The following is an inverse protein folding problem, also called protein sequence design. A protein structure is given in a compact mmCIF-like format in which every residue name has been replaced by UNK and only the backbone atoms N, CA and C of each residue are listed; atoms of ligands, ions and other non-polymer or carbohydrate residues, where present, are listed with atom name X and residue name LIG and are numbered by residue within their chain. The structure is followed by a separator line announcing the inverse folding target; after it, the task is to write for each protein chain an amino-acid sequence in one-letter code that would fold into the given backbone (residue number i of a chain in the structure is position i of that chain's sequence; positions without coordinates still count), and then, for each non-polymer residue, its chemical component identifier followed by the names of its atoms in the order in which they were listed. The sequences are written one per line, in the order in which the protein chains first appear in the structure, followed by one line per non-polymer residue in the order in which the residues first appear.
data_IF_273259045021
#
_entry.id   IF_273259045021
#
_cell.length_a   1.000
_cell.length_b   1.000
_cell.length_c   1.000
_cell.angle_alpha   90.00
_cell.angle_beta   90.00
_cell.angle_gamma   90.00
#
_symmetry.space_group_name_H-M   'P 1'
#
loop_
_entity.id
_entity.type
_entity.pdbx_description
1 polymer ?
#
# COMPACT_ATOMS: atom_id res chain seq x y z
N UNK A 1 1.27 -14.62 26.58
CA UNK A 1 1.53 -12.99 27.03
C UNK A 1 1.74 -12.02 25.74
N UNK A 2 2.48 -12.64 25.07
CA UNK A 2 2.70 -11.92 23.54
C UNK A 2 1.74 -11.83 22.50
N UNK A 3 1.03 -12.89 22.69
CA UNK A 3 -0.18 -12.68 21.53
C UNK A 3 -0.95 -11.43 21.70
N UNK A 4 -1.31 -11.23 23.43
CA UNK A 4 -2.43 -10.07 23.48
C UNK A 4 -1.58 -8.95 23.62
N UNK A 5 -0.01 -8.72 23.65
CA UNK A 5 0.56 -7.44 23.61
C UNK A 5 0.43 -7.25 21.64
N UNK A 6 0.71 -8.04 21.00
CA UNK A 6 0.58 -7.75 19.61
C UNK A 6 -0.64 -7.18 19.34
N UNK A 7 -1.98 -7.40 19.64
CA UNK A 7 -3.12 -7.48 19.39
C UNK A 7 -3.33 -6.01 19.83
N UNK A 8 -2.70 -5.56 21.11
CA UNK A 8 -2.73 -4.54 22.06
C UNK A 8 -1.92 -3.40 21.19
N UNK A 9 -0.70 -3.54 20.42
CA UNK A 9 -0.62 -3.12 19.23
C UNK A 9 -1.01 -2.57 17.83
N UNK A 10 -1.44 -3.28 17.82
CA UNK A 10 -2.43 -3.27 15.98
C UNK A 10 -3.06 -2.58 16.41
N UNK A 11 -4.41 -2.61 17.68
CA UNK A 11 -5.04 -1.84 17.92
C UNK A 11 -4.71 -0.08 18.57
N UNK A 12 -3.43 -0.26 18.70
CA UNK A 12 -3.21 1.11 18.76
C UNK A 12 -2.42 1.88 17.77
N UNK A 13 -1.80 1.18 16.93
CA UNK A 13 -1.74 1.92 15.37
C UNK A 13 -3.04 1.65 14.53
N UNK A 14 -3.88 1.27 14.45
CA UNK A 14 -5.53 1.44 13.74
C UNK A 14 -6.04 2.41 14.83
N UNK A 15 -6.27 2.76 16.00
CA UNK A 15 -6.50 3.59 17.04
C UNK A 15 -5.56 5.35 16.38
N UNK A 16 -3.83 4.91 16.40
CA UNK A 16 -3.68 6.43 16.31
C UNK A 16 -3.73 6.77 14.03
N UNK A 17 -4.12 6.25 13.49
CA UNK A 17 -4.58 6.11 12.58
C UNK A 17 -5.90 6.48 12.32
N UNK A 18 -6.74 6.20 13.06
CA UNK A 18 -8.15 6.67 13.39
C UNK A 18 -8.07 8.05 13.65
N UNK A 19 -7.06 8.43 14.70
CA UNK A 19 -7.05 9.70 15.68
C UNK A 19 -6.17 10.62 14.66
N UNK A 20 -5.50 10.10 13.95
CA UNK A 20 -4.77 10.84 13.26
C UNK A 20 -5.77 11.44 12.29
N UNK A 21 -6.27 10.50 11.15
CA UNK A 21 -7.42 11.01 9.96
C UNK A 21 -8.34 12.03 10.67
N UNK A 22 -8.87 11.95 12.47
CA UNK A 22 -9.92 12.11 12.49
C UNK A 22 -9.83 14.02 12.78
N UNK A 23 -8.80 14.55 13.14
CA UNK A 23 -8.27 15.48 13.82
C UNK A 23 -7.91 16.40 12.24
N UNK A 24 -7.35 15.17 11.04
CA UNK A 24 -7.00 16.25 9.94
C UNK A 24 -8.19 16.51 9.06
N UNK A 25 -9.22 15.55 9.02
CA UNK A 25 -10.29 15.89 8.53
C UNK A 25 -11.41 17.03 8.82
N UNK A 26 -11.13 17.68 9.90
CA UNK A 26 -11.80 18.51 10.42
C UNK A 26 -10.70 19.93 9.69
N UNK A 27 -9.84 20.25 8.98
CA UNK A 27 -9.46 21.86 9.26
C UNK A 27 -8.42 21.53 7.71
N UNK A 28 -7.87 20.54 7.03
CA UNK A 28 -7.10 20.69 6.08
C UNK A 28 -7.18 19.78 4.85
N UNK A 29 -8.27 19.11 4.80
CA UNK A 29 -8.69 18.55 2.63
C UNK A 29 -9.26 19.88 2.13
N UNK A 30 -9.62 20.87 2.11
CA UNK A 30 -9.75 21.75 1.24
C UNK A 30 -8.48 22.43 0.19
N UNK A 31 -7.11 22.27 0.63
CA UNK A 31 -5.96 23.12 0.41
C UNK A 31 -5.05 22.24 0.70
N UNK A 32 -4.45 21.03 0.32
CA UNK A 32 -3.47 21.00 0.80
C UNK A 32 -2.10 20.85 -0.77
N UNK A 33 -1.11 21.24 -0.03
CA UNK A 33 -0.07 21.73 -0.68
C UNK A 33 0.73 21.13 -1.49
N UNK A 34 0.50 19.76 -1.68
CA UNK A 34 1.31 18.60 -2.49
C UNK A 34 -0.49 17.53 -3.43
N UNK A 35 -1.20 18.37 -3.28
CA UNK A 35 -2.12 17.23 -4.11
C UNK A 35 -2.31 16.75 -5.29
N UNK A 36 -1.53 18.26 -6.08
CA UNK A 36 -1.45 18.11 -7.59
C UNK A 36 -0.12 17.02 -7.76
N UNK A 37 1.04 16.95 -7.28
CA UNK A 37 2.21 16.05 -6.87
C UNK A 37 1.69 14.72 -6.98
N UNK A 38 0.99 14.48 -5.84
CA UNK A 38 0.15 12.98 -5.45
C UNK A 38 -0.55 12.73 -6.44
N UNK A 39 -1.45 13.40 -7.16
CA UNK A 39 -2.15 12.89 -8.10
C UNK A 39 -1.36 12.48 -9.50
N UNK A 40 -0.63 13.43 -9.75
CA UNK A 40 0.94 13.22 -10.98
C UNK A 40 1.24 11.61 -10.59
N UNK A 41 1.79 11.25 -9.64
CA UNK A 41 2.20 10.27 -9.50
C UNK A 41 1.45 8.96 -9.14
N UNK A 42 0.20 9.37 -8.76
CA UNK A 42 -0.55 8.04 -8.68
C UNK A 42 -1.23 7.54 -10.31
N UNK A 43 -1.19 8.98 -11.22
CA UNK A 43 -1.65 8.76 -12.42
C UNK A 43 -0.60 7.89 -13.76
N UNK A 44 0.62 8.62 -13.20
CA UNK A 44 2.22 7.82 -13.59
C UNK A 44 1.83 6.29 -13.10
N UNK A 45 1.60 6.02 -12.33
CA UNK A 45 1.21 4.32 -11.58
C UNK A 45 0.36 3.55 -12.61
N UNK A 46 -0.62 4.31 -12.71
CA UNK A 46 -1.81 3.69 -13.30
C UNK A 46 -1.56 3.08 -14.55
N UNK A 47 -0.86 4.43 -15.64
CA UNK A 47 -0.43 4.81 -16.67
C UNK A 47 0.72 3.42 -17.09
N UNK A 48 1.73 3.04 -16.29
CA UNK A 48 2.81 2.32 -16.44
C UNK A 48 2.16 1.17 -16.26
N UNK A 49 0.89 0.39 -15.80
CA UNK A 49 0.41 -0.83 -16.05
C UNK A 49 -0.12 -1.19 -17.39
N UNK A 50 -0.01 0.01 -18.51
CA UNK A 50 -0.62 -0.42 -19.21
C UNK A 50 0.65 0.31 -20.70
N UNK A 51 1.09 0.08 -20.43
CA UNK A 51 2.58 0.65 -21.22
C UNK A 51 2.98 -0.29 -21.89
N UNK A 52 2.67 -1.54 -21.86
CA UNK A 52 3.47 -2.82 -21.97
C UNK A 52 2.52 -3.62 -23.13
N UNK A 53 1.26 -3.04 -22.70
CA UNK A 53 -0.09 -3.99 -23.89
C UNK A 53 0.24 -3.33 -25.47
N UNK A 54 0.17 -4.10 -25.73
CA UNK A 54 -0.01 -4.00 -27.58
C UNK A 54 -1.19 -3.87 -27.90
N UNK A 55 -2.37 -4.61 -27.48
CA UNK A 55 -3.71 -4.64 -28.05
C UNK A 55 -4.50 -3.76 -26.25
N UNK A 56 -5.36 -3.15 -26.68
CA UNK A 56 -5.84 -2.74 -25.42
C UNK A 56 -8.09 -2.92 -25.71
N UNK A 57 -8.19 -3.04 -24.40
CA UNK A 57 -9.72 -3.70 -24.61
C UNK A 57 -10.02 -2.45 -24.00
N UNK A 58 -11.85 -2.25 -24.85
CA UNK A 58 -12.89 -0.95 -24.59
C UNK A 58 -12.51 -0.41 -23.51
N UNK A 59 -12.74 -1.32 -22.35
CA UNK A 59 -12.50 -0.69 -20.73
C UNK A 59 -11.55 0.17 -20.60
N UNK A 60 -10.11 -0.97 -20.99
CA UNK A 60 -8.80 -0.48 -20.95
C UNK A 60 -8.59 1.30 -21.71
N UNK A 61 -9.03 1.31 -22.91
CA UNK A 61 -9.40 2.38 -23.43
C UNK A 61 -9.74 3.73 -22.73
N UNK A 62 -11.11 3.36 -22.57
CA UNK A 62 -12.15 4.52 -20.91
C UNK A 62 -10.56 4.88 -20.34
N UNK A 63 -10.18 3.50 -19.25
CA UNK A 63 -9.57 4.14 -18.11
C UNK A 63 -8.40 5.08 -18.99
N UNK A 64 -7.78 4.68 -19.91
CA UNK A 64 -6.95 5.60 -20.70
C UNK A 64 -7.32 7.36 -20.59
N UNK A 65 -8.23 6.88 -21.89
CA UNK A 65 -9.03 8.50 -22.03
C UNK A 65 -9.17 9.37 -20.06
N UNK A 66 -9.81 8.33 -19.22
CA UNK A 66 -9.89 9.19 -18.24
C UNK A 66 -8.39 9.75 -17.46
N UNK A 67 -7.79 8.77 -17.44
CA UNK A 67 -6.17 9.36 -16.92
C UNK A 67 -5.87 10.41 -18.02
N UNK A 68 -6.04 10.44 -19.10
CA UNK A 68 -5.28 11.86 -19.82
C UNK A 68 -6.17 12.90 -19.34
N UNK A 69 -7.36 12.99 -19.74
CA UNK A 69 -8.91 14.16 -18.92
C UNK A 69 -8.01 14.26 -17.96
N UNK A 70 -7.55 13.47 -16.63
CA UNK A 70 -7.32 13.90 -15.54
C UNK A 70 -5.56 15.01 -15.42
N UNK A 71 -4.85 14.64 -16.30
CA UNK A 71 -3.83 15.11 -16.42
C UNK A 71 -3.99 16.45 -17.37
N UNK A 72 -4.98 17.00 -18.08
CA UNK A 72 -5.16 18.56 -18.58
C UNK A 72 -6.17 18.98 -17.52
N UNK A 73 -6.59 18.52 -16.93
CA UNK A 73 -7.78 19.11 -15.93
C UNK A 73 -7.50 18.32 -14.69
N UNK A 74 -6.66 18.91 -13.65
CA UNK A 74 -6.30 18.13 -12.19
C UNK A 74 -6.67 18.83 -11.15
N UNK A 75 -7.12 20.14 -11.30
CA UNK A 75 -7.90 20.80 -10.38
C UNK A 75 -9.48 20.13 -10.23
N UNK A 76 -10.36 20.12 -11.48
CA UNK A 76 -11.65 19.09 -11.89
C UNK A 76 -11.25 18.01 -11.40
N UNK A 77 -10.27 17.04 -11.72
CA UNK A 77 -10.31 15.70 -10.90
C UNK A 77 -9.91 15.70 -9.82
N UNK A 78 -9.21 16.54 -8.93
CA UNK A 78 -8.80 16.42 -7.42
C UNK A 78 -10.31 16.93 -7.03
N UNK A 79 -11.15 17.61 -7.36
CA UNK A 79 -12.81 17.85 -6.97
C UNK A 79 -13.63 16.94 -6.96
N UNK A 80 -13.47 15.95 -8.16
CA UNK A 80 -14.43 15.10 -8.14
C UNK A 80 -13.65 14.04 -7.38
N UNK A 81 -12.27 13.73 -7.23
CA UNK A 81 -11.69 12.74 -5.98
C UNK A 81 -12.30 12.82 -4.44
N UNK A 82 -12.23 14.01 -4.19
CA UNK A 82 -12.46 14.37 -2.72
C UNK A 82 -14.48 14.35 -2.96
N UNK A 83 -14.97 13.97 -3.63
CA UNK A 83 -16.29 14.36 -3.57
C UNK A 83 -16.87 12.96 -3.49
N UNK A 84 -16.41 12.02 -4.22
CA UNK A 84 -16.63 10.64 -4.06
C UNK A 84 -15.52 10.10 -2.77
N UNK A 85 -14.70 10.50 -2.21
CA UNK A 85 -13.94 10.55 -0.71
C UNK A 85 -15.28 10.73 0.40
N UNK A 86 -15.67 11.61 0.45
CA UNK A 86 -17.13 12.44 1.35
C UNK A 86 -18.17 11.59 1.46
N UNK A 87 -18.96 11.38 -0.22
CA UNK A 87 -20.36 11.37 -0.88
C UNK A 87 -20.55 9.49 -0.93
N UNK A 88 -19.44 9.13 -1.71
CA UNK A 88 -19.73 7.57 -2.11
C UNK A 88 -19.27 6.46 -0.84
N UNK A 89 -20.58 5.80 -1.16
CA UNK A 89 -20.68 4.65 0.21
C UNK A 89 -20.84 3.40 -0.14
N UNK A 90 -21.00 3.37 -1.40
CA UNK A 90 -21.79 2.50 -2.10
C UNK A 90 -20.61 2.89 -3.69
N UNK A 91 -20.43 0.74 -3.89
CA UNK A 91 -19.20 1.14 -5.13
C UNK A 91 -19.88 -0.03 -6.12
N UNK A 92 -19.27 0.00 -7.71
CA UNK A 92 -19.45 -0.63 -8.39
C UNK A 92 -19.32 -2.35 -7.57
N UNK A 93 -20.18 -3.14 -8.77
CA UNK A 93 -19.62 -4.56 -8.68
C UNK A 93 -18.16 -4.60 -9.30
N UNK A 94 -17.53 -5.74 -8.87
CA UNK A 94 -15.86 -5.88 -9.23
C UNK A 94 -15.79 -7.39 -9.89
N UNK A 95 -15.48 -7.13 -10.98
CA UNK A 95 -15.21 -8.31 -11.56
C UNK A 95 -14.08 -8.94 -11.42
N UNK A 96 -14.03 -10.78 -10.97
CA UNK A 96 -12.73 -11.41 -10.35
C UNK A 96 -12.25 -12.30 -11.70
N UNK A 97 -10.92 -12.50 -12.00
CA UNK A 97 -10.42 -13.29 -13.24
C UNK A 97 -9.38 -13.80 -12.10
N UNK A 98 -8.95 -14.93 -13.05
CA UNK A 98 -7.69 -15.93 -12.27
C UNK A 98 -6.59 -15.85 -13.36
N UNK A 99 -5.25 -15.05 -12.87
CA UNK A 99 -4.24 -15.70 -13.74
C UNK A 99 -3.48 -17.05 -13.07
N UNK A 100 -3.60 -17.78 -14.38
CA UNK A 100 -2.89 -18.90 -14.14
C UNK A 100 -1.41 -19.00 -14.12
N UNK A 101 -0.34 -19.21 -13.07
CA UNK A 101 0.89 -19.45 -13.17
C UNK A 101 1.36 -20.85 -13.13
N UNK A 102 0.61 -21.93 -13.24
CA UNK A 102 0.33 -23.92 -13.50
C UNK A 102 1.13 -24.07 -12.45
N UNK A 103 1.21 -23.41 -11.58
CA UNK A 103 1.56 -24.32 -10.33
C UNK A 103 0.02 -23.53 -9.17
N UNK A 104 -0.28 -21.93 -9.12
CA UNK A 104 -1.07 -21.70 -8.25
C UNK A 104 -2.32 -20.50 -9.15
N UNK A 105 -3.28 -20.08 -8.65
CA UNK A 105 -4.23 -19.39 -9.02
C UNK A 105 -3.58 -17.84 -8.49
N UNK A 106 -3.63 -17.20 -8.77
CA UNK A 106 -3.70 -15.74 -8.59
C UNK A 106 -5.04 -14.83 -8.90
N UNK A 107 -5.91 -14.24 -7.88
CA UNK A 107 -7.26 -13.37 -8.57
C UNK A 107 -6.70 -12.33 -8.91
N UNK A 108 -7.50 -11.55 -9.53
CA UNK A 108 -7.23 -10.25 -10.45
C UNK A 108 -8.17 -9.92 -10.55
N UNK A 109 -8.61 -8.69 -9.76
CA UNK A 109 -9.31 -7.95 -9.64
C UNK A 109 -10.00 -6.75 -10.71
N UNK A 110 -10.97 -6.47 -11.34
CA UNK A 110 -11.34 -5.49 -12.35
C UNK A 110 -12.04 -4.49 -12.09
N UNK A 111 -11.84 -3.54 -11.63
CA UNK A 111 -12.43 -2.50 -10.79
C UNK A 111 -12.42 -1.11 -11.68
N UNK A 112 -13.59 -0.51 -11.59
CA UNK A 112 -14.41 0.59 -12.43
C UNK A 112 -13.22 1.44 -12.21
N UNK A 113 -13.05 2.20 -13.58
CA UNK A 113 -11.75 3.16 -13.95
C UNK A 113 -11.85 4.13 -12.62
N UNK A 114 -13.18 4.78 -12.62
CA UNK A 114 -12.96 6.44 -11.40
C UNK A 114 -12.99 6.06 -10.15
N UNK A 115 -13.49 4.89 -9.78
CA UNK A 115 -12.72 4.46 -8.62
C UNK A 115 -11.79 4.45 -8.45
N UNK A 116 -10.99 3.45 -9.45
CA UNK A 116 -9.81 2.95 -9.51
C UNK A 116 -8.74 4.48 -9.58
N UNK A 117 -8.96 5.17 -10.05
CA UNK A 117 -8.21 6.74 -9.94
C UNK A 117 -8.24 7.11 -8.44
N UNK A 118 -9.55 7.07 -7.69
CA UNK A 118 -9.99 7.47 -6.56
C UNK A 118 -8.94 6.77 -5.44
N UNK A 119 -8.81 5.77 -5.55
CA UNK A 119 -7.98 4.59 -4.86
C UNK A 119 -6.59 4.86 -5.04
N UNK A 120 -5.57 5.15 -5.94
CA UNK A 120 -4.91 5.06 -6.37
C UNK A 120 -4.09 6.52 -5.57
N UNK A 121 -4.92 7.57 -5.59
CA UNK A 121 -4.94 9.10 -5.16
C UNK A 121 -4.89 8.84 -3.67
N UNK A 122 -6.08 7.80 -3.42
CA UNK A 122 -6.25 7.57 -1.90
C UNK A 122 -4.85 6.75 -1.24
N UNK A 123 -4.20 6.17 -1.93
CA UNK A 123 -2.63 5.36 -1.34
C UNK A 123 -1.65 5.94 -1.35
N UNK A 124 -1.86 6.67 -2.33
CA UNK A 124 -0.45 7.97 -2.32
C UNK A 124 -0.36 8.97 -1.20
N UNK A 125 -1.77 9.24 -0.97
CA UNK A 125 -2.18 10.18 0.10
C UNK A 125 -1.68 9.69 1.24
N UNK A 126 -2.23 8.43 1.70
CA UNK A 126 -2.20 7.84 2.58
C UNK A 126 -0.53 6.85 2.97
N UNK A 127 0.38 7.09 2.18
CA UNK A 127 1.93 6.31 2.35
C UNK A 127 2.39 7.71 2.69
N UNK A 128 2.33 8.85 1.91
CA UNK A 128 2.77 9.94 2.00
C UNK A 128 2.72 10.26 3.57
N UNK A 129 1.16 10.52 4.19
CA UNK A 129 1.05 10.71 5.23
C UNK A 129 1.23 9.75 6.81
N UNK A 130 1.55 8.63 6.39
CA UNK A 130 2.22 7.20 6.62
C UNK A 130 3.94 7.66 6.98
N UNK A 131 4.39 7.81 6.41
CA UNK A 131 6.21 8.07 6.01
C UNK A 131 6.40 9.24 6.82
N UNK A 132 5.60 10.46 6.68
CA UNK A 132 5.95 11.86 7.49
C UNK A 132 5.48 11.61 8.82
N UNK A 133 4.68 10.76 9.50
CA UNK A 133 4.36 10.73 10.81
C UNK A 133 5.19 9.64 11.83
N UNK A 134 6.56 9.00 10.68
CA UNK A 134 7.01 7.05 11.17
C UNK A 134 5.76 6.29 11.55
N UNK A 135 5.19 6.27 10.86
CA UNK A 135 3.48 5.73 11.52
C UNK A 135 4.28 4.04 11.35
N UNK A 136 5.01 3.29 10.75
CA UNK A 136 5.65 2.17 10.09
C UNK A 136 7.00 1.86 10.63
N UNK A 137 7.12 0.82 11.78
CA UNK A 137 8.74 1.21 12.67
C UNK A 137 9.31 0.32 11.47
N UNK A 138 10.98 0.21 11.64
CA UNK A 138 11.72 -0.24 10.79
C UNK A 138 11.57 -1.87 10.42
N UNK A 139 11.00 -2.58 11.37
CA UNK A 139 11.28 -3.94 10.93
C UNK A 139 10.20 -4.15 10.14
N UNK A 140 9.02 -3.55 9.62
CA UNK A 140 8.26 -3.92 8.31
C UNK A 140 8.50 -3.57 7.31
N UNK A 141 8.99 -4.53 6.46
CA UNK A 141 9.14 -4.69 4.79
C UNK A 141 8.27 -5.00 4.22
N UNK A 142 8.44 -5.26 2.84
CA UNK A 142 9.09 -4.35 2.13
C UNK A 142 9.68 -2.42 2.54
N UNK A 143 10.36 -2.21 2.24
CA UNK A 143 10.56 -0.40 2.35
C UNK A 143 11.56 0.03 1.39
N UNK A 144 10.80 1.80 0.68
CA UNK A 144 11.39 1.82 -0.38
C UNK A 144 13.20 2.32 -0.21
N UNK A 145 13.81 2.18 1.06
CA UNK A 145 15.11 2.16 1.60
C UNK A 145 16.08 1.04 0.97
N UNK A 146 15.57 0.50 0.46
CA UNK A 146 16.47 -0.79 0.24
C UNK A 146 15.67 -1.87 -0.86
N UNK A 147 16.46 -2.24 -1.36
CA UNK A 147 15.94 -3.32 -2.14
C UNK A 147 16.09 -4.82 -2.10
N UNK A 148 15.01 -6.19 -2.41
CA UNK A 148 15.05 -7.16 -1.14
C UNK A 148 16.74 -7.87 -1.27
N UNK A 149 17.69 -7.81 -2.16
CA UNK A 149 19.36 -8.57 -2.39
C UNK A 149 19.41 -7.63 -1.17
N UNK A 150 19.74 -6.28 -1.21
CA UNK A 150 20.33 -5.23 -0.32
C UNK A 150 19.46 -5.76 1.36
N UNK A 151 18.30 -6.08 1.52
CA UNK A 151 17.64 -6.42 2.88
C UNK A 151 18.62 -7.65 3.12
N UNK A 152 18.51 -8.55 2.79
CA UNK A 152 18.71 -10.03 2.68
C UNK A 152 20.70 -9.73 3.21
N UNK A 153 21.19 -9.42 2.99
CA UNK A 153 22.80 -8.66 2.99
C UNK A 153 23.02 -8.15 4.27
N UNK A 154 21.97 -6.88 4.40
CA UNK A 154 21.69 -6.30 5.83
C UNK A 154 21.62 -7.15 7.02
N UNK A 155 20.51 -7.73 6.63
CA UNK A 155 20.35 -9.12 7.96
C UNK A 155 21.40 -9.92 8.24
N UNK A 156 21.97 -10.39 6.96
CA UNK A 156 23.52 -11.21 7.20
C UNK A 156 24.10 -10.66 8.13
N UNK A 157 24.72 -9.55 8.03
CA UNK A 157 25.35 -8.39 8.31
C UNK A 157 24.99 -8.37 9.59
N UNK A 158 23.54 -8.01 10.07
CA UNK A 158 22.96 -7.74 11.41
C UNK A 158 23.43 -9.55 12.06
N UNK A 159 23.29 -10.28 11.91
CA UNK A 159 23.51 -11.65 12.56
C UNK A 159 24.98 -11.51 12.75
N UNK A 160 25.92 -11.24 12.21
CA UNK A 160 27.32 -11.69 12.13
C UNK A 160 28.02 -10.19 13.40
N UNK A 161 26.95 -9.29 13.31
CA UNK A 161 28.01 -7.96 14.18
C UNK A 161 26.98 -8.18 15.38
N UNK A 162 26.57 -9.42 16.23
CA UNK A 162 25.89 -9.47 17.37
C UNK A 162 27.08 -9.77 18.44
N UNK A 163 27.04 -9.67 19.48
CA UNK A 163 28.12 -9.89 20.23
C UNK A 163 27.83 -11.47 20.51
N UNK A 164 29.20 -12.12 20.61
CA UNK A 164 29.83 -13.65 20.72
C UNK A 164 28.17 -14.34 20.21
N UNK A 165 27.60 -14.33 18.99
CA UNK A 165 26.68 -15.03 18.69
C UNK A 165 26.89 -16.19 17.70
N UNK A 166 28.42 -16.58 17.71
CA UNK A 166 28.88 -17.60 17.41
C UNK A 166 29.72 -18.49 18.38
N UNK A 167 29.81 -17.98 19.80
CA UNK A 167 30.34 -18.58 20.91
C UNK A 167 29.56 -19.78 21.18
N UNK A 168 29.82 -20.79 21.31
CA UNK A 168 29.15 -22.08 22.06
C UNK A 168 29.26 -22.51 23.05
N UNK A 169 30.55 -22.09 24.03
CA UNK A 169 31.19 -22.66 25.18
C UNK A 169 30.41 -23.04 26.34
N UNK A 170 29.60 -22.51 26.43
CA UNK A 170 28.73 -22.62 27.55
C UNK A 170 27.00 -22.76 27.42
N UNK A 171 27.05 -23.83 25.85
CA UNK A 171 25.83 -24.38 25.77
C UNK A 171 24.76 -23.25 25.19
N UNK A 172 25.29 -22.33 24.69
CA UNK A 172 24.10 -21.15 24.03
C UNK A 172 23.97 -21.81 22.22
N UNK A 173 22.57 -21.55 21.81
CA UNK A 173 21.95 -21.94 21.33
C UNK A 173 21.78 -20.60 19.99
N UNK A 174 21.57 -20.68 18.66
CA UNK A 174 20.99 -19.69 18.20
C UNK A 174 19.77 -20.46 17.23
N UNK A 175 18.63 -19.57 17.19
CA UNK A 175 17.30 -19.83 16.10
C UNK A 175 16.71 -19.05 15.55
N UNK A 176 16.68 -19.63 14.27
CA UNK A 176 16.10 -18.75 13.00
C UNK A 176 14.77 -19.17 13.14
N UNK A 177 13.78 -18.71 13.32
CA UNK A 177 12.14 -18.98 13.32
C UNK A 177 11.75 -18.22 11.47
N UNK A 178 11.35 -19.01 10.59
CA UNK A 178 10.97 -18.32 9.30
C UNK A 178 9.19 -18.90 9.44
N UNK A 179 8.58 -18.47 9.10
CA UNK A 179 6.88 -18.19 9.22
C UNK A 179 6.56 -17.51 8.22
N UNK A 180 4.84 -18.03 7.91
CA UNK A 180 3.90 -16.92 6.87
C UNK A 180 2.64 -17.53 7.70
N UNK A 181 2.07 -16.29 7.80
CA UNK A 181 0.86 -15.46 8.42
C UNK A 181 -0.24 -16.64 7.59
N UNK A 182 -0.81 -17.65 7.43
CA UNK A 182 -1.87 -17.85 6.61
C UNK A 182 -3.04 -17.70 7.00
N UNK A 183 -3.50 -17.24 5.87
CA UNK A 183 -4.95 -17.16 5.47
C UNK A 183 -5.05 -15.67 5.74
N UNK A 184 -4.25 -14.79 6.51
CA UNK A 184 -4.09 -13.73 6.92
C UNK A 184 -5.35 -12.14 6.49
N UNK A 185 -5.18 -12.52 5.02
CA UNK A 185 -6.43 -11.74 4.65
C UNK A 185 -7.93 -11.93 4.35
N UNK A 186 -7.70 -13.33 4.66
CA UNK A 186 -9.31 -14.13 4.27
C UNK A 186 -10.10 -14.20 6.01
N UNK A 187 -8.97 -13.66 7.00
CA UNK A 187 -9.09 -13.69 8.07
C UNK A 187 -9.92 -11.64 8.18
N UNK A 188 -9.49 -10.75 7.95
CA UNK A 188 -9.61 -9.67 7.80
C UNK A 188 -11.39 -9.13 7.94
N UNK A 189 -12.01 -10.15 6.63
CA UNK A 189 -13.08 -10.22 6.62
C UNK A 189 -14.09 -10.50 7.05
#
# INVERSE_FOLDING_TARGET
MVHILHQKRELQCTRQLRIGWSQESSSTLSSYKHDTKLLILALDRLKESYAVAVRLNQHQREELGLIEQAYDNPHEALSRIKRHLLSQLSFKEVGIQFMDLYSFLIPVYEIDPLEKITDAYLDQYLWYGADKRHLFPNWIKPADSEPPPLLVYKWCQGINNLQSIWDTSEGQCVVMLQTKFEKFLKRLT
#
